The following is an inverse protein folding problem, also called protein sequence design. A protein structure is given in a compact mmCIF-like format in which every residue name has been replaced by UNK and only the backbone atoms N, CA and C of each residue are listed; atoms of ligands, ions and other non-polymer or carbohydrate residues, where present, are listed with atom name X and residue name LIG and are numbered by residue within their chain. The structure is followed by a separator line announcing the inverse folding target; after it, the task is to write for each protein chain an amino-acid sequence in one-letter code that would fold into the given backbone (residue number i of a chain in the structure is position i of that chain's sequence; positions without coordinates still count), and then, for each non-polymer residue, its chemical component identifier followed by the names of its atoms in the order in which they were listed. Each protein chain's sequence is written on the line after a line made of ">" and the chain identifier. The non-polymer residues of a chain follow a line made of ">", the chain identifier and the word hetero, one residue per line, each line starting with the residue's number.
data_IF_509992313843
#
_entry.id   IF_509992313843
#
_cell.length_a   1.000
_cell.length_b   1.000
_cell.length_c   1.000
_cell.angle_alpha   90.00
_cell.angle_beta   90.00
_cell.angle_gamma   90.00
#
_symmetry.space_group_name_H-M   'P 1'
#
loop_
_entity.id
_entity.type
_entity.pdbx_description
1 polymer ?
#
# COMPACT_ATOMS: atom_id res chain seq x y z
N UNK A 1 -21.89 10.24 17.95
CA UNK A 1 -22.07 9.76 15.48
C UNK A 1 -20.89 8.58 15.44
N UNK A 2 -21.24 7.18 16.28
CA UNK A 2 -20.18 6.26 15.74
C UNK A 2 -20.46 5.46 14.78
N UNK A 3 -19.64 5.63 13.69
CA UNK A 3 -19.64 5.48 12.65
C UNK A 3 -18.28 4.18 13.40
N UNK A 4 -18.47 3.44 14.37
CA UNK A 4 -17.51 2.25 14.34
C UNK A 4 -17.56 1.33 12.78
N UNK A 5 -16.92 1.56 12.40
CA UNK A 5 -16.94 1.01 10.98
C UNK A 5 -16.23 -0.26 11.19
N UNK A 6 -17.01 -1.49 11.54
CA UNK A 6 -16.96 -2.96 10.84
C UNK A 6 -16.69 -2.53 9.15
N UNK A 7 -15.35 -2.07 9.09
CA UNK A 7 -14.35 -2.65 8.22
C UNK A 7 -13.80 -4.35 8.56
N UNK A 8 -14.57 -4.99 7.89
CA UNK A 8 -13.94 -6.55 8.21
C UNK A 8 -12.26 -6.14 7.83
N UNK A 9 -11.45 -6.63 9.50
CA UNK A 9 -10.49 -6.02 9.01
C UNK A 9 -9.26 -7.05 7.69
N UNK A 10 -9.99 -5.76 6.72
CA UNK A 10 -8.88 -6.67 5.50
C UNK A 10 -7.73 -6.20 5.83
N UNK A 11 -7.08 -7.62 5.71
CA UNK A 11 -5.60 -8.12 6.37
C UNK A 11 -4.57 -7.32 5.65
N UNK A 12 -4.21 -6.07 5.65
CA UNK A 12 -3.25 -5.59 5.44
C UNK A 12 -1.94 -6.41 4.82
N UNK A 13 -1.75 -7.00 3.55
CA UNK A 13 -1.01 -7.38 2.79
C UNK A 13 0.26 -7.12 2.32
N UNK A 14 0.32 -6.00 2.57
CA UNK A 14 1.29 -4.80 1.98
C UNK A 14 1.38 -3.63 2.66
N UNK A 15 2.26 -3.02 3.60
CA UNK A 15 2.37 -1.61 3.89
C UNK A 15 3.94 -1.36 3.34
N UNK A 16 4.37 0.04 3.92
CA UNK A 16 5.61 0.55 3.61
C UNK A 16 6.24 1.49 4.91
N UNK A 17 7.87 0.67 4.99
CA UNK A 17 8.07 1.32 6.12
C UNK A 17 8.36 3.04 6.28
N UNK A 18 9.41 3.59 7.45
CA UNK A 18 9.61 4.75 7.48
C UNK A 18 10.31 5.34 5.92
N UNK A 19 11.30 4.13 5.80
CA UNK A 19 12.33 4.24 4.66
C UNK A 19 11.79 4.76 2.79
N UNK A 20 10.00 4.07 3.18
CA UNK A 20 9.19 4.17 2.09
C UNK A 20 9.96 2.04 1.49
N UNK A 21 10.18 1.49 1.84
CA UNK A 21 10.63 0.43 1.18
C UNK A 21 9.42 -0.54 1.57
N UNK A 22 8.41 -1.14 0.45
CA UNK A 22 7.63 -2.10 0.86
C UNK A 22 7.66 -3.26 1.97
N UNK A 23 6.63 -3.15 2.68
CA UNK A 23 6.80 -4.64 3.64
C UNK A 23 6.21 -5.26 3.50
N UNK A 24 6.04 -6.82 3.46
CA UNK A 24 4.72 -7.62 2.89
C UNK A 24 4.47 -8.60 4.26
N UNK A 25 2.86 -8.86 4.82
CA UNK A 25 2.32 -9.55 5.90
C UNK A 25 2.97 -11.24 5.59
N UNK A 26 3.60 -11.14 6.01
CA UNK A 26 4.26 -13.21 5.66
C UNK A 26 3.07 -13.97 6.55
N UNK A 27 1.73 -13.06 7.54
CA UNK A 27 1.66 -13.91 7.99
C UNK A 27 0.01 -14.24 7.51
N UNK A 28 0.13 -13.61 5.98
CA UNK A 28 -1.27 -13.26 5.62
C UNK A 28 -1.64 -14.68 5.05
N UNK A 29 -2.80 -15.01 5.09
CA UNK A 29 -3.34 -16.19 4.51
C UNK A 29 -3.50 -16.67 2.87
N UNK A 30 -2.96 -15.04 2.33
CA UNK A 30 -2.72 -14.93 0.57
C UNK A 30 -1.68 -15.33 -0.25
N UNK A 31 -1.77 -15.94 -1.23
CA UNK A 31 -1.00 -16.94 -2.22
C UNK A 31 0.30 -15.53 -1.95
N UNK A 32 1.16 -16.31 -2.46
CA UNK A 32 2.39 -15.42 -2.63
C UNK A 32 2.29 -14.78 -4.14
N UNK A 33 1.66 -15.50 -4.50
CA UNK A 33 1.63 -14.46 -6.74
C UNK A 33 0.47 -13.25 -5.74
N UNK A 34 -0.31 -13.64 -5.32
CA UNK A 34 -1.34 -12.52 -4.95
C UNK A 34 -0.29 -11.09 -4.12
N UNK A 35 0.16 -11.83 -3.24
CA UNK A 35 1.47 -10.73 -2.23
C UNK A 35 1.86 -9.69 -3.12
N UNK A 36 2.71 -10.82 -4.10
CA UNK A 36 3.58 -10.31 -5.30
C UNK A 36 3.04 -8.87 -5.66
N UNK A 37 1.96 -9.35 -6.52
CA UNK A 37 1.13 -8.58 -7.68
C UNK A 37 1.20 -7.24 -6.72
N UNK A 38 0.03 -7.43 -5.30
CA UNK A 38 -0.09 -6.11 -4.67
C UNK A 38 0.58 -5.32 -3.82
N UNK A 39 1.93 -5.80 -3.72
CA UNK A 39 3.58 -5.45 -3.35
C UNK A 39 4.35 -4.48 -4.72
N UNK A 40 3.63 -5.04 -5.81
CA UNK A 40 4.36 -4.13 -7.49
C UNK A 40 3.27 -2.90 -7.38
N UNK A 41 2.08 -3.76 -7.85
CA UNK A 41 1.13 -2.29 -7.30
C UNK A 41 1.04 -1.29 -6.34
N UNK A 42 1.27 -1.29 -5.10
CA UNK A 42 1.44 -0.41 -3.92
C UNK A 42 2.57 0.48 -4.86
N UNK A 43 3.69 0.00 -5.16
CA UNK A 43 5.00 0.40 -5.49
C UNK A 43 5.05 1.22 -6.80
N UNK A 44 3.91 0.95 -7.85
CA UNK A 44 3.96 1.76 -8.69
C UNK A 44 2.91 2.86 -8.60
N UNK A 45 2.11 2.75 -7.75
CA UNK A 45 1.21 3.91 -7.32
C UNK A 45 2.24 4.90 -6.56
N UNK A 46 2.45 4.80 -5.61
CA UNK A 46 3.25 5.61 -4.63
C UNK A 46 4.52 6.03 -5.95
N UNK A 47 4.99 5.55 -6.63
CA UNK A 47 5.73 6.49 -7.64
C UNK A 47 5.01 7.51 -8.32
N UNK A 48 3.66 7.39 -9.36
CA UNK A 48 2.84 7.87 -9.15
C UNK A 48 2.44 8.99 -9.15
N UNK A 49 2.04 8.98 -7.39
CA UNK A 49 1.75 9.82 -6.61
C UNK A 49 2.98 10.36 -6.64
N UNK A 50 4.11 10.07 -5.98
CA UNK A 50 5.52 11.41 -5.81
C UNK A 50 5.81 12.11 -7.35
N UNK A 51 5.37 11.45 -8.81
CA UNK A 51 5.58 12.27 -9.64
C UNK A 51 4.18 13.41 -9.94
N UNK A 52 3.39 13.07 -9.52
CA UNK A 52 2.07 14.28 -9.36
C UNK A 52 2.55 15.39 -8.05
N UNK A 53 2.82 14.52 -7.25
CA UNK A 53 3.42 15.97 -6.08
C UNK A 53 4.56 16.99 -6.91
N UNK A 54 5.51 16.64 -7.56
CA UNK A 54 7.13 17.23 -8.06
C UNK A 54 6.22 18.60 -9.08
N UNK A 55 5.41 17.21 -10.28
CA UNK A 55 4.99 18.16 -11.36
C UNK A 55 3.82 19.27 -9.95
N UNK A 56 3.30 19.65 -9.57
CA UNK A 56 2.41 20.61 -8.98
C UNK A 56 3.55 21.12 -8.21
N UNK A 57 4.46 20.86 -7.42
CA UNK A 57 4.98 21.89 -6.76
C UNK A 57 6.44 22.69 -7.37
N UNK A 58 7.04 21.59 -8.73
CA UNK A 58 7.71 22.46 -9.41
C UNK A 58 7.57 23.16 -10.76
N UNK A 59 6.09 23.27 -10.85
CA UNK A 59 5.45 24.21 -12.41
C UNK A 59 5.26 25.22 -11.44
#
# INVERSE_FOLDING_TARGET
>A
MEVAAKIEAHEEVVSFDQQGNVVVNKDSCMSKKLMARRAIEAHLERKRLEQNIEDYYFD
#
